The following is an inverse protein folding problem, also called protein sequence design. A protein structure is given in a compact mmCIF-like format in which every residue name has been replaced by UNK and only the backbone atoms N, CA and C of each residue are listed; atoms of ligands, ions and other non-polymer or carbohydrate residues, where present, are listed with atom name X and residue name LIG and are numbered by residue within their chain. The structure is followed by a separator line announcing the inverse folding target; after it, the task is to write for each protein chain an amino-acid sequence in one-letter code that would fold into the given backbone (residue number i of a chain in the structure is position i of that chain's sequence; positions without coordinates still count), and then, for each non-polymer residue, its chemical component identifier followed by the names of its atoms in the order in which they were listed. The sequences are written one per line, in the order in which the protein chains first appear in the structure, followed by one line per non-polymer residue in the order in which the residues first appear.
data_IF_317946347791
#
_entry.id   IF_317946347791
#
_cell.length_a   1.000
_cell.length_b   1.000
_cell.length_c   1.000
_cell.angle_alpha   90.00
_cell.angle_beta   90.00
_cell.angle_gamma   90.00
#
_symmetry.space_group_name_H-M   'P 1'
#
loop_
_entity.id
_entity.type
_entity.pdbx_description
1 polymer ?
#
# COMPACT_ATOMS: atom_id res chain seq x y z
N UNK A 1 -22.93 -26.73 17.19
CA UNK A 1 -21.51 -26.90 16.11
C UNK A 1 -21.33 -25.67 15.47
N UNK A 2 -20.29 -25.21 16.25
CA UNK A 2 -19.74 -24.24 15.94
C UNK A 2 -18.65 -24.09 14.76
N UNK A 3 -19.08 -23.64 13.77
CA UNK A 3 -18.33 -23.37 12.25
C UNK A 3 -16.97 -22.56 13.54
N UNK A 4 -15.63 -22.58 13.63
CA UNK A 4 -14.05 -22.15 13.87
C UNK A 4 -14.31 -21.30 12.50
N UNK A 5 -14.69 -19.95 12.53
CA UNK A 5 -14.39 -19.34 11.43
C UNK A 5 -12.63 -19.43 11.55
N UNK A 6 -11.68 -20.07 11.46
CA UNK A 6 -10.67 -19.65 10.96
C UNK A 6 -10.12 -18.82 10.21
N UNK A 7 -9.55 -17.71 11.20
CA UNK A 7 -8.65 -16.26 10.74
C UNK A 7 -8.02 -16.65 9.73
N UNK A 8 -8.18 -16.36 8.42
CA UNK A 8 -7.15 -16.02 7.19
C UNK A 8 -6.50 -15.65 7.19
N UNK A 9 -5.74 -15.58 8.20
CA UNK A 9 -4.60 -14.75 9.22
C UNK A 9 -3.19 -14.85 8.32
N UNK A 10 -3.51 -15.65 7.24
CA UNK A 10 -2.12 -15.34 6.33
C UNK A 10 -2.01 -14.31 4.90
N UNK A 11 -1.93 -13.34 6.01
CA UNK A 11 -1.65 -12.15 5.12
C UNK A 11 -0.40 -13.37 3.59
N UNK A 12 -1.28 -13.26 2.33
CA UNK A 12 -0.24 -14.22 1.62
C UNK A 12 0.70 -13.30 0.93
N UNK A 13 1.36 -13.48 1.64
CA UNK A 13 3.26 -13.02 1.08
C UNK A 13 3.35 -13.20 -0.12
N UNK A 14 3.59 -12.83 -1.21
CA UNK A 14 3.69 -13.25 -2.60
C UNK A 14 5.30 -13.51 -2.77
N UNK A 15 5.55 -15.46 -2.45
CA UNK A 15 6.87 -15.63 -2.79
C UNK A 15 7.67 -15.16 -3.90
N UNK A 16 7.06 -15.00 -4.99
CA UNK A 16 8.18 -14.48 -6.07
C UNK A 16 8.41 -13.08 -5.89
N UNK A 17 7.64 -12.49 -5.45
CA UNK A 17 7.81 -11.00 -5.18
C UNK A 17 8.69 -11.02 -3.93
N UNK A 18 9.13 -11.40 -2.60
CA UNK A 18 10.28 -12.28 -2.12
C UNK A 18 11.26 -12.62 -2.49
N UNK A 19 11.14 -13.37 -3.51
CA UNK A 19 12.35 -14.13 -4.21
C UNK A 19 13.22 -13.08 -5.27
N UNK A 20 12.43 -12.06 -5.52
CA UNK A 20 12.89 -10.73 -6.32
C UNK A 20 13.65 -10.10 -5.46
N UNK A 21 13.02 -9.81 -4.48
CA UNK A 21 13.62 -8.89 -3.74
C UNK A 21 15.41 -9.00 -2.84
N UNK A 22 15.10 -10.49 -2.57
CA UNK A 22 16.51 -11.59 -1.94
C UNK A 22 17.42 -11.08 -3.16
N UNK A 23 16.86 -11.47 -4.66
CA UNK A 23 17.51 -11.52 -5.81
C UNK A 23 18.46 -9.80 -5.95
N UNK A 24 17.80 -8.35 -5.64
CA UNK A 24 18.47 -7.53 -5.27
C UNK A 24 19.33 -7.48 -4.35
N UNK A 25 20.89 -6.73 -5.00
CA UNK A 25 21.43 -6.06 -4.26
C UNK A 25 21.29 -5.49 -2.93
N UNK A 26 22.08 -4.94 -1.68
CA UNK A 26 21.44 -4.03 -0.80
C UNK A 26 21.20 -2.55 -1.33
N UNK A 27 21.67 -2.08 -1.59
CA UNK A 27 21.72 -1.20 -2.23
C UNK A 27 20.43 -0.85 -3.25
N UNK A 28 20.26 -1.78 -4.55
CA UNK A 28 19.16 -1.73 -5.46
C UNK A 28 17.09 -1.99 -4.03
N UNK A 29 17.61 -2.83 -2.99
CA UNK A 29 16.94 -2.86 -1.98
C UNK A 29 16.29 -1.92 -1.52
N UNK A 30 17.46 -1.02 -0.79
CA UNK A 30 17.54 0.33 -0.29
C UNK A 30 16.40 1.78 -1.45
N UNK A 31 16.65 1.50 -2.85
CA UNK A 31 16.71 2.49 -3.49
C UNK A 31 14.96 1.89 -3.58
N UNK A 32 14.37 0.69 -4.38
CA UNK A 32 13.26 -0.01 -4.14
C UNK A 32 12.57 0.16 -2.58
N UNK A 33 12.66 0.65 -1.96
CA UNK A 33 12.11 0.68 -0.32
C UNK A 33 11.88 2.51 -0.38
N UNK A 34 13.00 3.21 -1.08
CA UNK A 34 12.65 4.24 -0.25
C UNK A 34 11.45 5.10 -1.44
N UNK A 35 11.59 4.19 -3.35
CA UNK A 35 10.72 4.51 -4.21
C UNK A 35 8.94 3.97 -3.89
N UNK A 36 8.94 2.97 -2.58
CA UNK A 36 7.38 2.00 -2.44
C UNK A 36 7.16 3.16 -1.67
N UNK A 37 8.24 4.03 -0.37
CA UNK A 37 7.64 4.86 0.40
C UNK A 37 7.29 5.93 -0.26
N UNK A 38 7.57 6.57 -1.44
CA UNK A 38 7.74 7.79 -1.86
C UNK A 38 6.34 7.73 -2.47
N UNK A 39 6.21 6.34 -3.54
CA UNK A 39 4.60 6.23 -4.42
C UNK A 39 3.60 5.83 -3.20
N UNK A 40 3.98 5.60 -1.93
CA UNK A 40 2.74 5.19 -1.15
C UNK A 40 2.35 6.68 -0.36
N UNK A 41 2.97 7.70 0.31
CA UNK A 41 2.70 8.74 0.65
C UNK A 41 1.97 9.54 -0.35
N UNK A 42 2.82 9.42 -1.82
CA UNK A 42 1.48 10.19 -2.99
C UNK A 42 0.28 9.40 -3.28
N UNK A 43 -0.25 8.90 -3.36
CA UNK A 43 -1.10 7.99 -3.23
C UNK A 43 -2.20 8.43 -1.95
N UNK A 44 -1.57 8.70 -0.95
CA UNK A 44 -1.98 8.68 0.76
C UNK A 44 -2.68 9.89 0.77
N UNK A 45 -1.70 11.08 0.12
CA UNK A 45 -1.94 11.89 -0.19
C UNK A 45 -3.19 12.73 -1.66
N UNK A 46 -2.79 11.98 -2.44
CA UNK A 46 -3.90 12.01 -3.70
C UNK A 46 -5.52 11.60 -2.89
N UNK A 47 -5.36 10.34 -2.12
CA UNK A 47 -6.71 9.81 -1.62
C UNK A 47 -6.89 11.02 -0.50
N UNK A 48 -6.08 12.14 0.24
CA UNK A 48 -7.15 12.68 0.97
C UNK A 48 -7.54 14.19 0.81
N UNK A 49 -6.73 14.11 -0.95
CA UNK A 49 -6.82 15.34 -1.49
C UNK A 49 -8.22 15.13 -2.15
N UNK A 50 -8.49 14.02 -2.89
CA UNK A 50 -9.68 13.83 -3.75
C UNK A 50 -11.20 13.65 -2.15
N UNK A 51 -10.88 12.85 -0.87
CA UNK A 51 -11.78 13.27 0.02
C UNK A 51 -12.11 14.69 0.61
N UNK A 52 -11.16 15.33 0.29
CA UNK A 52 -11.65 16.84 0.80
C UNK A 52 -12.08 17.57 0.30
N UNK A 53 -11.62 17.52 -1.45
CA UNK A 53 -12.95 17.69 -2.45
C UNK A 53 -14.06 17.62 -1.93
N UNK A 54 -14.12 16.25 -2.12
CA UNK A 54 -15.61 15.74 -2.14
C UNK A 54 -16.42 15.83 -0.75
N UNK A 55 -15.84 16.51 -0.11
CA UNK A 55 -16.34 16.85 1.13
C UNK A 55 -16.63 18.75 1.61
N UNK A 56 -16.00 19.54 0.34
CA UNK A 56 -16.20 20.82 0.38
C UNK A 56 -17.54 20.75 -0.82
N UNK A 57 -19.00 21.46 -0.24
CA UNK A 57 -20.22 22.52 -1.16
C UNK A 57 -19.51 22.53 -1.96
N UNK A 58 -19.64 22.29 -3.27
CA UNK A 58 -19.19 23.51 -4.63
C UNK A 58 -19.98 24.18 -4.48
N UNK A 59 -18.91 25.57 -4.04
CA UNK A 59 -19.50 26.48 -3.74
C UNK A 59 -19.59 27.16 -5.38
N UNK A 60 -21.16 27.50 -5.70
CA UNK A 60 -21.41 28.16 -6.83
C UNK A 60 -21.15 30.13 -6.50
N UNK A 61 -20.26 30.42 -7.26
CA UNK A 61 -19.75 31.89 -7.17
C UNK A 61 -19.95 32.03 -8.73
#
# INVERSE_FOLDING_TARGET
MDKETETKDSLYVDKGLVTMFIKMSPEERLRANDNAVRTILELRNAYQQQKNNRRRPKRTT
#
